data_IF_542018289979
#
_entry.id   IF_542018289979
#
_cell.length_a   1.000
_cell.length_b   1.000
_cell.length_c   1.000
_cell.angle_alpha   90.00
_cell.angle_beta   90.00
_cell.angle_gamma   90.00
#
_symmetry.space_group_name_H-M   'P 1'
#
loop_
_entity.id
_entity.type
_entity.pdbx_description
1 polymer ?
#
# COMPACT_ATOMS: atom_id res chain seq x y z
N UNK A 1 -19.23 -0.68 -24.38
CA UNK A 1 -18.98 -0.95 -22.90
C UNK A 1 -17.95 -1.46 -22.73
N UNK A 2 -17.08 -2.16 -23.31
CA UNK A 2 -15.54 -2.68 -22.49
C UNK A 2 -14.61 -2.17 -22.36
N UNK A 3 -14.86 -0.95 -23.82
CA UNK A 3 -13.35 0.27 -23.65
C UNK A 3 -13.44 0.90 -22.67
N UNK A 4 -14.91 1.65 -22.40
CA UNK A 4 -14.95 2.66 -21.50
C UNK A 4 -14.38 1.87 -20.17
N UNK A 5 -14.83 1.04 -19.63
CA UNK A 5 -14.67 0.73 -18.34
C UNK A 5 -12.89 0.22 -18.48
N UNK A 6 -11.72 -0.26 -19.49
CA UNK A 6 -10.58 -0.46 -19.17
C UNK A 6 -10.16 1.21 -19.26
N UNK A 7 -10.85 1.84 -20.01
CA UNK A 7 -9.84 3.55 -20.03
C UNK A 7 -10.15 4.47 -18.05
N UNK A 8 -11.13 3.68 -17.63
CA UNK A 8 -11.71 3.63 -16.33
C UNK A 8 -10.70 3.44 -15.44
N UNK A 9 -10.46 1.88 -15.83
CA UNK A 9 -9.61 1.66 -14.82
C UNK A 9 -8.10 1.69 -14.91
N UNK A 10 -7.69 2.40 -16.31
CA UNK A 10 -6.14 2.65 -16.32
C UNK A 10 -5.83 4.25 -15.80
N UNK A 11 -7.13 4.95 -15.63
CA UNK A 11 -7.27 6.37 -15.03
C UNK A 11 -6.96 6.23 -13.28
N UNK A 12 -7.68 5.44 -13.13
CA UNK A 12 -7.49 5.35 -11.63
C UNK A 12 -6.43 4.45 -11.09
N UNK A 13 -5.67 3.21 -11.71
CA UNK A 13 -4.07 2.70 -11.71
C UNK A 13 -3.36 4.33 -11.84
N UNK A 14 -3.26 4.95 -12.68
CA UNK A 14 -2.72 6.00 -12.84
C UNK A 14 -2.42 7.26 -11.80
N UNK A 15 -4.00 7.30 -11.18
CA UNK A 15 -4.13 8.17 -10.13
C UNK A 15 -3.42 7.68 -8.48
N UNK A 16 -3.31 6.17 -8.50
CA UNK A 16 -2.87 5.56 -7.38
C UNK A 16 -1.32 5.80 -7.44
N UNK A 17 -0.71 5.79 -8.82
CA UNK A 17 0.97 5.57 -8.93
C UNK A 17 1.21 7.20 -8.45
N UNK A 18 0.24 8.64 -8.93
CA UNK A 18 0.68 9.46 -8.52
C UNK A 18 0.49 10.15 -6.99
N UNK A 19 -0.33 9.48 -6.42
CA UNK A 19 -0.64 9.88 -5.03
C UNK A 19 0.70 10.45 -4.62
N UNK A 20 0.92 11.00 -3.80
CA UNK A 20 2.32 11.65 -2.72
C UNK A 20 1.90 11.10 -1.64
N UNK A 21 2.73 10.01 -1.22
CA UNK A 21 2.67 9.66 0.51
C UNK A 21 2.85 10.96 1.25
N UNK A 22 2.19 10.54 2.35
CA UNK A 22 2.05 12.31 3.55
C UNK A 22 3.20 12.36 3.91
N UNK A 23 4.43 13.38 4.48
CA UNK A 23 5.85 13.34 4.61
C UNK A 23 6.16 12.62 5.76
N UNK A 24 5.11 13.14 6.65
CA UNK A 24 4.96 12.74 7.95
C UNK A 24 5.14 10.87 8.17
N UNK A 25 3.77 10.74 7.43
CA UNK A 25 3.83 8.88 7.56
C UNK A 25 5.06 8.18 7.21
N UNK A 26 5.71 8.53 6.29
CA UNK A 26 7.44 8.38 5.84
C UNK A 26 7.83 8.14 7.24
N UNK A 27 8.41 9.56 7.50
CA UNK A 27 9.26 9.85 8.88
C UNK A 27 8.66 8.19 10.15
N UNK A 28 7.29 8.42 10.02
CA UNK A 28 7.11 7.52 11.21
C UNK A 28 7.19 6.05 10.73
N UNK A 29 6.90 5.49 9.68
CA UNK A 29 7.42 3.91 8.93
C UNK A 29 9.12 4.39 9.19
N UNK A 30 9.72 4.99 8.68
CA UNK A 30 11.22 4.82 9.48
C UNK A 30 11.76 4.73 10.94
N UNK A 31 10.95 5.33 11.41
CA UNK A 31 10.90 5.71 13.24
C UNK A 31 10.68 3.97 13.49
N UNK A 32 9.30 3.36 13.40
CA UNK A 32 8.96 2.30 13.76
C UNK A 32 9.84 1.15 12.87
N UNK A 33 10.18 1.19 12.11
CA UNK A 33 11.49 0.08 11.31
C UNK A 33 12.51 -0.06 11.98
N UNK A 34 13.05 1.33 12.61
CA UNK A 34 14.62 1.48 13.34
C UNK A 34 14.05 1.18 14.89
N UNK A 35 12.67 0.67 15.43
CA UNK A 35 13.21 0.37 16.84
C UNK A 35 12.56 -1.12 17.15
N UNK A 36 13.60 -1.63 17.63
CA UNK A 36 13.36 -3.14 17.87
C UNK A 36 12.26 -3.73 19.16
N UNK A 37 11.85 -2.35 19.77
CA UNK A 37 10.88 -3.09 20.43
C UNK A 37 9.76 -2.74 19.92
N UNK A 38 9.66 -2.49 18.73
CA UNK A 38 8.06 -1.42 18.11
C UNK A 38 7.65 -3.31 17.54
N UNK A 39 6.16 -3.28 17.16
CA UNK A 39 5.34 -4.37 16.49
C UNK A 39 4.96 -4.10 15.29
N UNK A 40 4.66 -5.16 14.41
CA UNK A 40 3.69 -4.63 13.47
C UNK A 40 2.46 -3.97 13.51
N UNK A 41 1.56 -3.81 14.85
CA UNK A 41 0.29 -3.17 15.12
C UNK A 41 0.87 -1.60 14.57
N UNK A 42 1.82 -1.59 15.36
CA UNK A 42 1.96 0.06 14.94
C UNK A 42 2.63 0.59 13.54
N UNK A 43 3.33 -0.33 12.69
CA UNK A 43 3.31 -0.21 11.17
C UNK A 43 2.23 -0.08 10.76
N UNK A 44 1.05 -0.88 11.41
CA UNK A 44 -0.19 -1.34 10.77
C UNK A 44 -0.68 -0.13 10.59
N UNK A 45 -0.78 0.41 12.19
CA UNK A 45 -1.33 1.78 12.44
C UNK A 45 -0.85 2.98 11.01
N UNK A 46 0.08 3.32 11.29
CA UNK A 46 0.48 4.38 10.46
C UNK A 46 0.56 3.63 8.85
N UNK A 47 0.87 2.92 8.26
CA UNK A 47 0.34 2.55 6.91
C UNK A 47 -1.04 2.75 6.57
N UNK A 48 -1.82 2.28 7.37
CA UNK A 48 -3.61 2.35 7.37
C UNK A 48 -4.00 3.65 7.31
N UNK A 49 -3.07 4.67 8.08
CA UNK A 49 -3.25 6.16 7.56
C UNK A 49 -3.33 6.84 6.30
N UNK A 50 -2.54 6.35 5.70
CA UNK A 50 -1.78 6.83 4.42
C UNK A 50 -3.03 5.61 2.88
N UNK A 51 -3.77 6.06 2.82
CA UNK A 51 -4.51 5.26 1.52
C UNK A 51 -3.52 5.04 0.14
N UNK A 52 -2.45 6.12 -0.04
CA UNK A 52 -1.19 5.78 -1.20
C UNK A 52 -0.92 5.13 -0.67
N UNK A 53 -0.11 5.31 0.25
CA UNK A 53 1.45 4.02 0.97
C UNK A 53 0.21 2.72 0.89
N UNK A 54 -0.83 2.59 1.35
CA UNK A 54 -1.67 1.51 1.57
C UNK A 54 -1.74 0.55 0.25
N UNK A 55 -2.05 1.59 -0.90
CA UNK A 55 -2.46 1.01 -1.88
C UNK A 55 -0.93 0.53 -3.13
N UNK A 56 -0.10 1.05 -2.51
CA UNK A 56 1.32 0.52 -3.05
C UNK A 56 1.64 -0.77 -2.46
N UNK A 57 1.47 -1.18 -1.24
CA UNK A 57 2.32 -2.26 -0.13
C UNK A 57 1.56 -3.32 -0.96
N UNK A 58 -0.21 -2.80 -0.82
CA UNK A 58 -1.19 -3.75 -1.55
C UNK A 58 -0.49 -4.04 -2.74
N UNK A 59 -0.23 -3.21 -3.77
CA UNK A 59 0.24 -3.59 -5.03
C UNK A 59 1.49 -4.21 -4.97
N UNK A 60 2.20 -4.21 -4.46
CA UNK A 60 3.63 -4.55 -4.32
C UNK A 60 3.57 -6.18 -3.76
N UNK A 61 2.58 -6.56 -2.54
CA UNK A 61 2.38 -8.18 -1.62
C UNK A 61 1.78 -9.09 -2.61
N UNK A 62 0.75 -8.62 -3.70
CA UNK A 62 0.14 -9.08 -4.86
C UNK A 62 0.93 -9.44 -6.21
N UNK A 63 2.63 -8.51 -5.87
CA UNK A 63 3.02 -8.81 -7.12
C UNK A 63 3.83 -10.13 -7.36
N UNK A 64 3.99 -10.69 -8.50
CA UNK A 64 4.35 -11.83 -8.64
C UNK A 64 5.91 -12.05 -8.16
N UNK A 65 6.59 -10.62 -7.38
CA UNK A 65 7.79 -10.63 -6.31
C UNK A 65 7.63 -11.52 -5.13
N UNK A 66 6.50 -12.10 -4.49
CA UNK A 66 6.64 -12.54 -3.00
C UNK A 66 5.77 -13.97 -3.00
N UNK A 67 5.45 -14.31 -4.56
CA UNK A 67 4.85 -15.47 -4.68
C UNK A 67 3.73 -16.12 -3.54
N UNK A 68 2.80 -15.33 -3.37
CA UNK A 68 1.47 -15.29 -2.46
C UNK A 68 0.59 -15.73 -2.89
N UNK A 69 -0.01 -16.62 -2.76
CA UNK A 69 -0.66 -17.81 -3.61
C UNK A 69 -2.19 -17.25 -3.36
N UNK A 70 -2.80 -16.38 -2.70
CA UNK A 70 -3.97 -15.74 -2.20
C UNK A 70 -3.62 -14.45 -2.43
N UNK A 71 -5.06 -13.36 -3.37
CA UNK A 71 -4.72 -12.43 -3.49
C UNK A 71 -4.93 -11.89 -1.71
N UNK A 72 -3.95 -10.90 -1.55
CA UNK A 72 -4.29 -9.89 -0.24
C UNK A 72 -4.90 -8.75 -0.96
N UNK A 73 -6.05 -8.35 0.27
CA UNK A 73 -7.19 -7.06 0.36
C UNK A 73 -7.02 -6.30 1.47
N UNK A 74 -6.21 -6.21 2.64
CA UNK A 74 -5.96 -5.24 4.00
C UNK A 74 -4.74 -5.42 4.37
N UNK A 75 -4.08 -4.77 5.04
CA UNK A 75 -2.41 -4.36 5.17
C UNK A 75 -2.46 -5.16 6.72
N UNK A 76 -3.33 -5.64 7.49
CA UNK A 76 -3.68 -6.83 8.28
C UNK A 76 -2.92 -8.19 7.70
N UNK A 77 -3.36 -8.18 6.94
CA UNK A 77 -3.04 -9.52 5.81
C UNK A 77 -1.53 -9.65 5.35
N UNK A 78 -0.58 -8.18 5.53
CA UNK A 78 0.74 -8.14 4.69
C UNK A 78 1.37 -8.84 6.12
#
# INVERSE_FOLDING_TARGET
>A
MSETLDKLLTKVENAVSDLPTLPYVVERVLEISSDPDSSMRDLESVVASDPALSARILRAANSGLYAIPQHITSITQV
#
